data_IF_079551241908
#
_entry.id   IF_079551241908
#
_cell.length_a   1.000
_cell.length_b   1.000
_cell.length_c   1.000
_cell.angle_alpha   90.00
_cell.angle_beta   90.00
_cell.angle_gamma   90.00
#
_symmetry.space_group_name_H-M   'P 1'
#
loop_
_entity.id
_entity.type
_entity.pdbx_description
1 polymer ?
#
# COMPACT_ATOMS: atom_id res chain seq x y z
N UNK A 1 5.60 -6.61 -8.84
CA UNK A 1 4.47 -6.22 -8.33
C UNK A 1 5.13 -4.97 -7.37
N UNK A 2 4.39 -4.31 -6.91
CA UNK A 2 5.35 -3.04 -5.85
C UNK A 2 5.99 -3.86 -4.83
N UNK A 3 7.24 -3.23 -4.62
CA UNK A 3 7.84 -4.19 -3.36
C UNK A 3 8.90 -5.17 -3.58
N UNK A 4 8.55 -5.57 -5.34
CA UNK A 4 9.76 -7.04 -5.26
C UNK A 4 10.66 -6.03 -5.72
N UNK A 5 11.11 -5.31 -6.36
CA UNK A 5 11.97 -4.12 -6.79
C UNK A 5 12.61 -3.74 -5.99
N UNK A 6 14.27 -3.33 -6.59
CA UNK A 6 14.64 -2.29 -5.52
C UNK A 6 14.06 -1.09 -5.42
N UNK A 7 13.81 -0.32 -4.44
CA UNK A 7 13.62 0.98 -4.13
C UNK A 7 11.98 1.21 -4.51
N UNK A 8 11.45 -0.02 -4.19
CA UNK A 8 9.85 -0.27 -4.20
C UNK A 8 9.50 -0.93 -2.85
N UNK A 9 8.32 -0.34 -2.24
CA UNK A 9 7.59 -0.87 -1.23
C UNK A 9 6.02 -1.34 -1.48
N UNK A 10 5.27 -2.04 -1.23
CA UNK A 10 4.19 -2.62 -1.46
C UNK A 10 3.25 -3.51 -0.35
N UNK A 11 2.14 -3.35 -0.44
CA UNK A 11 0.87 -4.17 0.67
C UNK A 11 0.24 -4.74 -0.92
N UNK A 12 -0.25 -6.11 -0.39
CA UNK A 12 -0.19 -7.23 -1.55
C UNK A 12 -1.81 -7.87 -1.02
N UNK A 13 -2.69 -7.67 -2.02
CA UNK A 13 -4.13 -8.26 -1.57
C UNK A 13 -4.61 -9.42 -1.46
N UNK A 14 -3.64 -10.80 -1.77
CA UNK A 14 -4.08 -12.01 -2.26
C UNK A 14 -3.36 -12.72 -0.74
N UNK A 15 -2.52 -11.88 0.21
CA UNK A 15 -1.95 -12.55 1.16
C UNK A 15 -1.68 -11.40 2.59
N UNK A 16 -1.73 -10.24 2.35
CA UNK A 16 -2.50 -8.98 3.47
C UNK A 16 -0.49 -8.75 3.53
N UNK A 17 0.47 -9.40 3.28
CA UNK A 17 2.01 -8.86 3.50
C UNK A 17 2.25 -8.07 2.54
N UNK A 18 3.14 -7.07 3.43
CA UNK A 18 4.32 -5.99 2.59
C UNK A 18 5.21 -6.67 2.37
N UNK A 19 6.10 -6.16 1.29
CA UNK A 19 7.28 -6.18 0.56
C UNK A 19 8.07 -4.93 0.12
N UNK A 20 9.09 -5.27 0.41
CA UNK A 20 10.42 -3.85 0.14
C UNK A 20 11.48 -4.76 -0.20
N UNK A 21 11.83 -4.19 -1.75
CA UNK A 21 13.13 -5.01 -2.41
C UNK A 21 13.01 -6.31 -1.95
N UNK A 22 12.35 -7.06 -2.36
CA UNK A 22 12.06 -8.89 -1.42
C UNK A 22 11.14 -9.72 -2.79
N UNK A 23 11.42 -10.83 -3.01
CA UNK A 23 9.98 -11.40 -3.73
C UNK A 23 9.25 -12.03 -2.39
N UNK A 24 9.84 -12.57 -0.93
CA UNK A 24 8.90 -12.54 0.17
C UNK A 24 8.10 -11.96 1.03
N UNK A 25 7.47 -11.77 1.33
CA UNK A 25 6.72 -10.58 1.58
C UNK A 25 6.63 -11.13 3.40
N UNK A 26 6.40 -9.65 4.36
CA UNK A 26 6.44 -10.17 5.72
C UNK A 26 4.89 -9.80 6.23
N UNK A 27 4.62 -10.47 7.45
CA UNK A 27 3.01 -10.42 7.62
C UNK A 27 2.51 -9.04 8.03
N UNK A 28 1.00 -8.31 7.68
CA UNK A 28 1.05 -6.80 7.93
C UNK A 28 -0.22 -6.87 8.78
N UNK A 29 -1.09 -7.19 7.19
CA UNK A 29 -2.13 -7.13 7.40
C UNK A 29 -2.91 -8.54 7.05
N UNK A 30 -4.54 -8.14 7.08
CA UNK A 30 -5.26 -9.10 6.05
C UNK A 30 -5.38 -9.18 4.58
N UNK A 31 -5.64 -10.28 4.06
CA UNK A 31 -6.28 -9.87 2.39
C UNK A 31 -7.46 -8.76 2.06
N UNK A 32 -7.28 -8.34 1.25
CA UNK A 32 -8.56 -7.52 0.56
C UNK A 32 -8.75 -7.84 -0.55
N UNK A 33 -10.35 -7.44 -1.14
CA UNK A 33 -10.41 -7.68 -2.18
C UNK A 33 -11.85 -6.73 -2.56
N UNK A 34 -12.42 -7.41 -3.79
CA UNK A 34 -13.28 -6.42 -4.77
C UNK A 34 -14.17 -5.50 -3.40
N UNK A 35 -13.89 -4.17 -3.54
CA UNK A 35 -15.14 -3.62 -2.05
C UNK A 35 -14.48 -3.24 -1.48
N UNK A 36 -12.99 -3.48 -0.95
CA UNK A 36 -12.10 -2.93 -0.33
C UNK A 36 -11.47 -1.25 -0.49
N UNK A 37 -11.92 -0.60 0.31
CA UNK A 37 -10.74 0.45 -0.08
C UNK A 37 -9.47 0.98 1.18
N UNK A 38 -8.17 0.75 0.18
CA UNK A 38 -7.33 0.45 0.49
C UNK A 38 -6.54 2.06 0.34
N UNK A 39 -5.95 2.47 1.72
CA UNK A 39 -4.90 4.15 1.60
C UNK A 39 -3.53 3.72 1.84
N UNK A 40 -2.85 4.31 1.24
CA UNK A 40 -1.49 4.72 1.63
C UNK A 40 -1.50 5.97 2.23
N UNK A 41 -0.35 6.02 3.39
CA UNK A 41 -0.35 7.04 3.80
C UNK A 41 1.36 7.34 3.75
N UNK A 42 1.81 8.48 3.52
CA UNK A 42 3.14 8.77 3.45
C UNK A 42 3.66 9.76 4.67
N UNK A 43 4.16 9.37 5.54
CA UNK A 43 4.51 10.58 6.33
C UNK A 43 6.03 10.87 6.67
N UNK A 44 5.55 12.45 5.92
CA UNK A 44 7.60 12.78 5.22
C UNK A 44 7.92 13.24 5.93
N UNK A 45 7.54 13.93 7.61
CA UNK A 45 8.17 14.04 8.83
C UNK A 45 9.32 12.86 9.21
N UNK A 46 8.58 11.89 8.96
CA UNK A 46 8.98 10.65 9.63
C UNK A 46 9.65 9.68 9.25
N UNK A 47 9.31 10.12 7.81
CA UNK A 47 9.87 8.70 6.34
C UNK A 47 9.53 7.63 7.27
N UNK A 48 7.89 7.21 6.62
CA UNK A 48 7.45 6.43 7.07
C UNK A 48 6.48 6.07 6.25
N UNK A 49 5.45 4.89 5.97
CA UNK A 49 4.11 4.42 5.69
C UNK A 49 3.45 3.54 5.72
N UNK A 50 2.04 4.11 6.27
CA UNK A 50 0.88 3.05 6.45
C UNK A 50 0.05 2.90 5.99
N UNK A 51 -0.65 1.41 6.05
CA UNK A 51 -1.56 1.24 5.23
C UNK A 51 -3.23 1.76 6.20
N UNK A 52 -4.43 1.56 5.31
CA UNK A 52 -5.42 1.84 5.88
C UNK A 52 -6.32 0.68 5.04
N UNK A 53 -7.29 0.06 5.78
CA UNK A 53 -8.21 -0.35 5.42
C UNK A 53 -9.37 0.05 5.42
N UNK A 54 -10.53 0.14 5.07
CA UNK A 54 -11.51 0.94 4.86
C UNK A 54 -11.83 2.17 6.02
N UNK A 55 -10.96 3.16 6.23
CA UNK A 55 -10.72 3.76 7.15
C UNK A 55 -10.52 3.31 8.39
N UNK A 56 -9.82 2.12 8.40
CA UNK A 56 -8.46 1.70 9.72
C UNK A 56 -7.22 2.03 9.34
N UNK A 57 -6.87 2.15 10.77
CA UNK A 57 -5.24 2.15 9.96
C UNK A 57 -4.83 1.14 10.85
N UNK A 58 -3.55 0.33 10.08
CA UNK A 58 -2.78 -0.73 10.00
C UNK A 58 -1.66 -0.64 10.36
N UNK A 59 -1.40 0.04 11.28
CA UNK A 59 0.27 0.47 11.91
C UNK A 59 1.29 0.75 10.64
N UNK A 60 2.17 1.08 10.82
CA UNK A 60 3.37 1.64 10.29
C UNK A 60 3.84 0.09 9.25
N UNK A 61 4.01 0.36 8.50
CA UNK A 61 4.52 -0.82 7.22
C UNK A 61 5.94 -0.67 7.20
N UNK A 62 6.26 0.84 6.52
CA UNK A 62 7.58 0.95 6.79
C UNK A 62 8.28 2.20 7.46
N UNK A 63 9.85 1.88 7.68
CA UNK A 63 10.18 2.68 8.22
C UNK A 63 11.65 3.23 7.33
N UNK A 64 12.20 4.80 7.61
CA UNK A 64 13.25 4.61 7.20
C UNK A 64 13.47 5.47 5.36
N UNK A 65 12.55 5.59 4.53
CA UNK A 65 11.84 5.64 3.87
C UNK A 65 13.24 6.84 2.88
N UNK A 66 13.63 6.41 1.82
CA UNK A 66 14.80 7.12 0.90
C UNK A 66 13.72 7.97 -0.05
N UNK A 67 15.01 9.20 -1.19
CA UNK A 67 14.01 9.66 -1.95
C UNK A 67 12.51 10.33 -1.84
N UNK A 68 12.65 10.54 -3.06
CA UNK A 68 11.17 11.16 -3.56
C UNK A 68 10.40 9.56 -3.90
N UNK A 69 9.42 9.59 -3.50
CA UNK A 69 8.15 8.32 -4.09
C UNK A 69 7.05 8.63 -4.82
N UNK A 70 7.01 8.09 -5.44
CA UNK A 70 5.48 7.82 -6.48
C UNK A 70 4.38 7.15 -6.28
N UNK A 71 3.04 7.29 -6.22
CA UNK A 71 2.03 6.43 -6.02
C UNK A 71 2.27 5.42 -7.48
N UNK A 72 1.90 3.72 -6.62
CA UNK A 72 2.10 2.87 -7.82
C UNK A 72 1.38 1.32 -7.15
N UNK A 73 0.53 1.08 -8.50
CA UNK A 73 -0.75 0.14 -8.42
C UNK A 73 -0.01 -1.05 -8.78
N UNK A 74 -0.02 -2.01 -8.89
CA UNK A 74 0.27 -3.25 -9.79
C UNK A 74 -1.62 -3.99 -9.53
N UNK A 75 -1.27 -4.61 -10.59
CA UNK A 75 -2.44 -5.71 -11.19
C UNK A 75 -1.76 -6.62 -11.86
N UNK A 76 -2.14 -8.06 -10.90
CA UNK A 76 -1.81 -9.51 -11.60
C UNK A 76 -3.34 -10.18 -12.22
N UNK A 77 -4.34 -9.92 -11.95
CA UNK A 77 -5.50 -10.73 -12.12
C UNK A 77 -6.23 -9.99 -13.46
N UNK A 78 -6.18 -11.21 -14.02
CA UNK A 78 -6.80 -10.71 -15.38
C UNK A 78 -8.19 -10.18 -15.17
N UNK A 79 -8.68 -9.21 -15.72
CA UNK A 79 -9.70 -8.08 -15.14
C UNK A 79 -9.84 -7.31 -14.15
N UNK A 80 -8.89 -7.77 -13.13
CA UNK A 80 -9.06 -6.39 -12.13
C UNK A 80 -8.52 -5.14 -12.36
N UNK A 81 -9.36 -4.39 -11.77
CA UNK A 81 -9.73 -3.01 -11.49
C UNK A 81 -9.16 -2.45 -11.02
N UNK A 82 -8.94 -0.91 -10.21
CA UNK A 82 -8.79 0.09 -9.16
C UNK A 82 -8.97 1.36 -9.58
N UNK A 83 -10.15 1.96 -8.83
CA UNK A 83 -10.27 3.46 -9.12
C UNK A 83 -8.74 3.93 -7.79
N UNK A 84 -8.34 4.75 -7.99
CA UNK A 84 -7.13 5.76 -7.47
C UNK A 84 -8.21 7.20 -7.22
N UNK A 85 -8.22 7.31 -5.70
CA UNK A 85 -8.79 9.26 -5.69
C UNK A 85 -7.20 9.58 -5.07
N UNK A 86 -6.31 10.70 -5.64
CA UNK A 86 -5.56 11.50 -5.36
C UNK A 86 -6.35 12.68 -4.50
N UNK A 87 -6.88 12.61 -3.51
CA UNK A 87 -7.82 14.04 -3.73
C UNK A 87 -9.00 14.67 -4.04
N UNK A 88 -9.88 14.09 -5.25
CA UNK A 88 -10.84 14.11 -5.62
C UNK A 88 -12.13 14.12 -5.09
N UNK A 89 -12.28 13.11 -4.42
CA UNK A 89 -13.30 13.10 -3.21
C UNK A 89 -12.26 12.83 -1.67
N UNK A 90 -13.63 12.85 -0.71
CA UNK A 90 -13.28 12.73 0.74
C UNK A 90 -12.74 11.38 0.47
N UNK A 91 -11.42 11.05 1.89
CA UNK A 91 -10.94 10.39 1.97
C UNK A 91 -11.76 9.45 2.68
N UNK A 92 -11.39 8.47 2.94
CA UNK A 92 -12.26 7.33 3.85
C UNK A 92 -11.44 7.23 5.75
N UNK A 93 -10.43 7.00 5.05
CA UNK A 93 -9.49 7.71 6.35
C UNK A 93 -9.73 9.02 6.80
N UNK A 94 -9.58 9.69 7.97
CA UNK A 94 -9.41 10.71 8.59
C UNK A 94 -8.77 11.18 9.72
#
# INVERSE_FOLDING_TARGET
MPGWEDSSWGYHGDDGNIFFNASRGKPYGKEFMTGDTIGCCLNIRNNMIFYTRNGVNLGIAFRYLKNALYPCVGILSPGGTVGANFGYRKFKYT
#
